data_IF_550271523804
#
_entry.id   IF_550271523804
#
_cell.length_a   1.000
_cell.length_b   1.000
_cell.length_c   1.000
_cell.angle_alpha   90.00
_cell.angle_beta   90.00
_cell.angle_gamma   90.00
#
_symmetry.space_group_name_H-M   'P 1'
#
loop_
_entity.id
_entity.type
_entity.pdbx_description
1 polymer ?
#
# COMPACT_ATOMS: atom_id res chain seq x y z
N UNK A 1 -14.86 -20.17 -51.10
CA UNK A 1 -13.72 -20.04 -51.62
C UNK A 1 -12.31 -19.50 -51.32
N UNK A 2 -11.69 -20.49 -50.86
CA UNK A 2 -10.62 -20.01 -51.49
C UNK A 2 -9.21 -19.32 -50.98
N UNK A 3 -8.25 -18.78 -49.91
CA UNK A 3 -7.43 -19.90 -50.37
C UNK A 3 -6.58 -20.05 -48.74
N UNK A 4 -6.11 -20.77 -48.36
CA UNK A 4 -4.80 -21.43 -48.20
C UNK A 4 -3.28 -20.67 -48.76
N UNK A 5 -2.58 -20.27 -47.51
CA UNK A 5 -1.26 -19.92 -47.69
C UNK A 5 -0.18 -20.32 -46.32
N UNK A 6 0.07 -21.76 -46.89
CA UNK A 6 1.49 -22.23 -46.26
C UNK A 6 2.53 -21.26 -47.08
N UNK A 7 3.44 -20.97 -46.45
CA UNK A 7 5.13 -21.76 -46.95
C UNK A 7 5.67 -20.89 -45.32
N UNK A 8 6.54 -21.26 -44.56
CA UNK A 8 7.84 -22.37 -44.75
C UNK A 8 8.97 -21.57 -43.84
N UNK A 9 9.71 -22.00 -42.81
CA UNK A 9 10.91 -22.45 -42.67
C UNK A 9 12.43 -21.16 -42.61
N UNK A 10 12.42 -21.21 -41.58
CA UNK A 10 13.93 -21.34 -41.54
C UNK A 10 14.59 -21.42 -40.30
N UNK A 11 14.75 -22.53 -40.02
CA UNK A 11 16.16 -22.69 -39.17
C UNK A 11 17.31 -21.82 -38.86
N UNK A 12 18.06 -21.22 -37.84
CA UNK A 12 19.12 -21.01 -37.98
C UNK A 12 19.35 -21.35 -36.40
N UNK A 13 20.15 -22.34 -36.55
CA UNK A 13 20.85 -23.16 -35.71
C UNK A 13 22.70 -22.01 -35.66
N UNK A 14 23.47 -21.72 -34.85
CA UNK A 14 24.78 -21.52 -35.07
C UNK A 14 24.94 -20.84 -33.34
N UNK A 15 25.49 -21.64 -32.17
CA UNK A 15 27.00 -22.37 -31.82
C UNK A 15 27.87 -21.58 -31.69
N UNK A 16 28.20 -21.19 -30.92
CA UNK A 16 30.01 -21.06 -30.43
C UNK A 16 30.25 -20.64 -28.79
N UNK A 17 30.26 -21.47 -27.50
CA UNK A 17 31.29 -22.10 -27.68
C UNK A 17 32.48 -21.54 -27.78
N UNK A 18 33.64 -21.39 -26.59
CA UNK A 18 35.05 -21.81 -25.90
C UNK A 18 35.18 -20.31 -25.43
N UNK A 19 35.93 -20.27 -24.64
CA UNK A 19 37.16 -20.99 -23.91
C UNK A 19 37.96 -20.16 -22.98
N UNK A 20 37.71 -20.84 -21.49
CA UNK A 20 39.03 -21.31 -21.12
C UNK A 20 40.16 -20.31 -20.18
N UNK A 21 39.86 -20.95 -19.37
CA UNK A 21 41.30 -21.68 -18.51
C UNK A 21 42.25 -20.11 -17.59
N UNK A 22 42.84 -20.12 -16.35
CA UNK A 22 42.89 -21.46 -15.58
C UNK A 22 43.17 -21.00 -13.95
N UNK A 23 43.11 -21.41 -12.89
CA UNK A 23 44.25 -22.03 -11.98
C UNK A 23 44.66 -21.35 -11.13
N UNK A 24 44.19 -21.65 -10.27
CA UNK A 24 45.08 -22.33 -8.93
C UNK A 24 44.55 -22.00 -7.30
N UNK A 25 44.04 -23.41 -7.09
CA UNK A 25 44.69 -24.31 -5.84
C UNK A 25 44.35 -22.93 -4.53
N UNK A 26 43.78 -23.25 -3.45
CA UNK A 26 44.06 -24.04 -2.05
C UNK A 26 43.24 -23.92 -1.40
N UNK A 27 43.15 -25.41 -0.47
CA UNK A 27 42.67 -25.88 0.02
C UNK A 27 41.93 -25.11 1.61
N UNK A 28 40.96 -24.85 2.36
CA UNK A 28 40.47 -25.59 3.15
C UNK A 28 38.60 -25.65 3.79
N UNK A 29 38.77 -26.87 4.19
CA UNK A 29 37.36 -27.44 5.12
C UNK A 29 36.30 -26.81 5.26
N UNK A 30 35.26 -27.85 5.13
CA UNK A 30 33.71 -27.75 5.18
C UNK A 30 33.73 -27.05 6.42
N UNK A 31 32.23 -26.63 6.70
CA UNK A 31 31.42 -26.61 7.52
C UNK A 31 29.88 -26.82 7.13
N UNK A 32 29.13 -27.64 7.39
CA UNK A 32 27.92 -27.79 7.20
C UNK A 32 26.90 -26.87 8.19
N UNK A 33 26.62 -25.75 7.86
CA UNK A 33 25.89 -25.43 8.67
C UNK A 33 24.20 -24.98 8.12
N UNK A 34 23.75 -26.21 8.25
CA UNK A 34 22.25 -25.81 7.96
C UNK A 34 21.32 -24.98 8.39
N UNK A 35 21.54 -23.72 7.50
CA UNK A 35 20.71 -22.21 7.67
C UNK A 35 19.33 -22.73 7.34
N UNK A 36 18.17 -23.07 7.94
CA UNK A 36 16.51 -23.01 7.45
C UNK A 36 17.07 -21.43 6.88
N UNK A 37 16.24 -21.64 5.23
CA UNK A 37 15.87 -20.13 5.06
C UNK A 37 14.85 -19.97 5.90
N UNK A 38 14.96 -18.96 6.11
CA UNK A 38 14.05 -18.58 7.03
C UNK A 38 13.54 -17.47 5.63
N UNK A 39 12.18 -17.63 4.75
CA UNK A 39 11.89 -16.77 3.89
C UNK A 39 11.41 -15.68 4.76
N UNK A 40 12.21 -14.31 4.99
CA UNK A 40 12.10 -13.16 5.09
C UNK A 40 11.10 -12.47 4.42
N UNK A 41 10.05 -12.29 4.42
CA UNK A 41 9.69 -11.18 3.91
C UNK A 41 10.05 -10.16 3.54
N UNK A 42 10.72 -9.95 2.55
CA UNK A 42 11.25 -8.49 2.82
C UNK A 42 10.88 -7.35 1.57
N UNK A 43 10.10 -6.49 2.94
CA UNK A 43 9.13 -5.13 2.50
C UNK A 43 10.42 -4.41 2.47
N UNK A 44 10.66 -3.71 1.56
CA UNK A 44 11.55 -2.67 0.87
C UNK A 44 11.44 -1.88 2.78
N UNK A 45 12.58 -1.20 2.73
CA UNK A 45 13.16 -0.51 3.95
C UNK A 45 11.96 1.23 3.97
N UNK A 46 11.47 1.31 3.24
CA UNK A 46 10.38 2.31 2.64
C UNK A 46 8.56 1.80 3.19
N UNK A 47 8.59 0.53 3.39
CA UNK A 47 7.51 0.08 3.32
C UNK A 47 6.28 0.19 4.76
N UNK A 48 5.06 1.04 4.51
CA UNK A 48 4.36 1.40 5.43
C UNK A 48 4.52 0.51 6.75
N UNK A 49 4.23 -0.79 6.49
CA UNK A 49 4.29 -1.85 7.32
C UNK A 49 5.19 -2.20 8.80
N UNK A 50 6.51 -1.09 8.22
CA UNK A 50 7.56 -1.10 9.05
C UNK A 50 7.52 -0.03 9.88
N UNK A 51 6.53 1.07 10.10
CA UNK A 51 6.00 2.07 10.55
C UNK A 51 5.57 1.40 12.22
N UNK A 52 5.78 1.68 13.69
CA UNK A 52 5.99 1.54 14.66
C UNK A 52 4.98 2.11 15.29
N UNK A 53 3.77 2.92 14.47
CA UNK A 53 2.40 3.66 14.61
C UNK A 53 1.52 2.61 15.01
N UNK A 54 0.71 3.05 16.05
CA UNK A 54 -0.15 2.87 16.80
C UNK A 54 -1.77 3.90 16.27
N UNK A 55 -2.20 3.05 15.06
CA UNK A 55 -3.58 4.04 15.17
C UNK A 55 -4.73 3.84 15.21
N UNK A 56 -5.48 4.92 15.63
CA UNK A 56 -6.96 4.76 16.66
C UNK A 56 -8.16 4.49 15.38
N UNK A 57 -8.87 3.84 15.10
CA UNK A 57 -10.05 3.73 14.06
C UNK A 57 -11.24 4.41 14.29
N UNK A 58 -12.14 5.22 13.38
CA UNK A 58 -12.79 5.34 13.50
C UNK A 58 -14.50 4.65 14.62
N UNK A 59 -13.77 3.77 15.31
CA UNK A 59 -14.51 2.48 16.18
C UNK A 59 -13.45 2.83 17.86
N UNK A 60 -12.62 3.59 17.88
CA UNK A 60 -12.13 3.62 18.93
C UNK A 60 -10.85 2.03 18.96
N UNK A 61 -11.01 1.08 18.04
CA UNK A 61 -10.21 0.15 18.18
C UNK A 61 -8.40 0.75 17.79
N UNK A 62 -7.50 0.08 18.52
CA UNK A 62 -6.11 0.67 18.27
C UNK A 62 -5.77 -0.69 17.36
N UNK A 63 -5.28 -0.09 16.17
CA UNK A 63 -4.06 -0.99 14.98
C UNK A 63 -3.11 -0.96 14.67
N UNK A 64 -1.78 -1.64 13.95
CA UNK A 64 -0.99 -1.34 13.57
C UNK A 64 -1.14 -1.70 11.60
N UNK A 65 -0.49 -0.69 11.32
CA UNK A 65 -0.40 -1.02 9.73
C UNK A 65 -0.66 -2.72 9.29
N UNK A 66 0.67 -3.27 9.82
CA UNK A 66 1.34 -4.45 9.94
C UNK A 66 0.14 -5.37 9.80
N UNK A 67 -1.33 -5.38 11.11
CA UNK A 67 -2.45 -6.00 10.93
C UNK A 67 -3.68 -6.19 9.88
N UNK A 68 -2.85 -5.17 8.67
CA UNK A 68 -3.86 -5.13 7.13
C UNK A 68 -2.51 -5.81 6.39
N UNK A 69 -2.09 -6.39 6.45
CA UNK A 69 -1.21 -7.09 5.50
C UNK A 69 -2.22 -8.28 5.14
N UNK A 70 -1.63 -8.81 3.45
CA UNK A 70 -2.34 -8.73 2.88
C UNK A 70 -4.09 -8.34 1.74
N UNK A 71 -3.77 -7.04 2.63
CA UNK A 71 -4.76 -6.63 1.76
C UNK A 71 -4.23 -5.26 0.95
N UNK A 72 -4.71 -4.83 -0.01
CA UNK A 72 -4.46 -3.51 -1.10
C UNK A 72 -4.86 -2.65 -0.05
N UNK A 73 -3.85 -1.69 0.10
CA UNK A 73 -4.25 -0.40 0.51
C UNK A 73 -4.76 0.83 -0.31
N UNK A 74 -5.71 1.45 -0.43
CA UNK A 74 -6.35 2.66 -0.93
C UNK A 74 -5.74 3.51 -0.01
N UNK A 75 -5.17 4.75 -0.32
CA UNK A 75 -4.77 5.46 1.10
C UNK A 75 -4.92 7.33 0.48
N UNK A 76 -6.03 7.57 1.11
CA UNK A 76 -5.66 9.51 1.19
C UNK A 76 -5.33 9.84 2.40
N UNK A 77 -5.00 11.21 2.71
CA UNK A 77 -4.97 11.96 4.03
C UNK A 77 -5.78 12.80 4.11
N UNK A 78 -6.74 13.37 4.77
CA UNK A 78 -7.47 14.48 5.07
C UNK A 78 -7.65 14.95 6.16
N UNK A 79 -8.73 15.75 6.40
CA UNK A 79 -8.96 16.28 7.67
C UNK A 79 -10.81 16.85 7.23
N UNK A 80 -11.47 16.48 8.66
CA UNK A 80 -12.83 16.57 8.12
C UNK A 80 -13.57 17.74 8.28
N UNK A 81 -12.41 18.66 9.00
CA UNK A 81 -12.92 20.55 8.72
C UNK A 81 -12.75 21.05 7.00
N UNK A 82 -11.97 20.23 6.35
CA UNK A 82 -11.53 20.45 4.79
C UNK A 82 -13.06 20.43 3.94
N UNK A 83 -13.09 22.09 3.38
CA UNK A 83 -14.04 22.20 2.43
C UNK A 83 -13.78 22.51 1.41
N UNK A 84 -12.79 21.96 0.29
CA UNK A 84 -11.85 22.05 -0.90
C UNK A 84 -11.78 20.87 -1.33
N UNK A 85 -9.75 20.43 -0.94
CA UNK A 85 -9.78 19.69 -1.42
C UNK A 85 -10.22 18.12 -0.87
N UNK A 86 -10.61 17.65 0.23
CA UNK A 86 -10.84 16.57 0.39
C UNK A 86 -12.26 16.09 0.28
N UNK A 87 -13.47 16.99 -0.37
CA UNK A 87 -14.56 16.25 -0.61
C UNK A 87 -14.22 15.88 -2.09
N UNK A 88 -13.50 16.60 -3.10
CA UNK A 88 -12.86 15.48 -4.09
C UNK A 88 -12.25 14.24 -3.57
N UNK A 89 -11.09 14.43 -2.82
CA UNK A 89 -10.72 13.25 -2.51
C UNK A 89 -11.56 12.13 -2.21
N UNK A 90 -12.49 12.45 -1.77
CA UNK A 90 -13.43 11.47 -0.96
C UNK A 90 -14.71 10.91 -2.12
N UNK A 91 -14.79 12.00 -2.90
CA UNK A 91 -15.39 11.55 -4.24
C UNK A 91 -14.62 10.26 -5.27
N UNK A 92 -13.38 10.52 -5.01
CA UNK A 92 -12.47 10.00 -6.09
C UNK A 92 -12.46 8.15 -5.26
N UNK A 93 -11.95 8.62 -4.14
CA UNK A 93 -12.00 7.43 -3.20
C UNK A 93 -13.40 6.60 -3.67
N UNK A 94 -14.61 7.05 -3.03
CA UNK A 94 -15.98 6.08 -3.91
C UNK A 94 -15.86 5.85 -4.92
N UNK A 95 -15.42 6.70 -6.08
CA UNK A 95 -15.63 5.97 -7.36
C UNK A 95 -14.38 5.27 -7.61
N UNK A 96 -13.22 5.15 -7.17
CA UNK A 96 -12.12 3.78 -7.26
C UNK A 96 -12.99 2.47 -6.46
N UNK A 97 -13.69 2.90 -5.30
CA UNK A 97 -14.31 1.61 -4.70
C UNK A 97 -15.37 1.00 -5.60
N UNK A 98 -16.12 2.16 -6.42
CA UNK A 98 -17.29 1.32 -7.03
C UNK A 98 -16.55 0.41 -8.04
N UNK A 99 -15.33 1.36 -8.66
CA UNK A 99 -14.37 0.26 -9.80
C UNK A 99 -13.88 -0.66 -9.37
N UNK A 100 -13.76 -1.21 -8.52
CA UNK A 100 -12.92 -2.18 -7.86
C UNK A 100 -13.88 -3.35 -7.37
N UNK A 101 -14.96 -2.79 -7.14
CA UNK A 101 -17.08 -3.82 -6.79
C UNK A 101 -17.07 -4.42 -8.03
N UNK A 102 -17.22 -3.37 -9.11
CA UNK A 102 -17.52 -4.37 -10.62
C UNK A 102 -16.48 -4.83 -11.12
N UNK A 103 -15.28 -4.83 -10.92
CA UNK A 103 -13.87 -5.57 -11.32
C UNK A 103 -13.29 -6.67 -10.65
N UNK A 104 -12.78 -6.34 -9.52
CA UNK A 104 -12.09 -7.21 -8.52
C UNK A 104 -13.02 -7.96 -8.50
N UNK A 105 -14.11 -8.65 -8.62
CA UNK A 105 -14.79 -10.19 -8.37
C UNK A 105 -14.47 -10.05 -6.58
N UNK A 106 -14.13 -11.49 -6.46
CA UNK A 106 -14.06 -11.64 -5.02
C UNK A 106 -12.36 -11.23 -4.87
N UNK A 107 -11.55 -11.09 -5.45
CA UNK A 107 -10.41 -10.23 -4.40
C UNK A 107 -11.23 -8.28 -4.17
N UNK A 108 -12.56 -8.16 -4.60
CA UNK A 108 -12.62 -6.87 -3.91
C UNK A 108 -12.61 -6.64 -2.24
N UNK A 109 -12.83 -7.93 -1.39
CA UNK A 109 -13.01 -7.67 -0.13
C UNK A 109 -11.45 -8.40 0.65
N UNK A 110 -10.28 -8.33 -0.31
CA UNK A 110 -8.88 -7.79 0.08
C UNK A 110 -8.80 -6.56 -0.02
N UNK A 111 -9.92 -5.08 -0.54
CA UNK A 111 -9.12 -4.15 -0.65
C UNK A 111 -9.55 -2.90 0.54
N UNK A 112 -9.10 -2.63 1.50
CA UNK A 112 -9.09 -1.69 2.29
C UNK A 112 -8.85 -0.26 1.99
N UNK A 113 -9.93 0.47 2.49
CA UNK A 113 -9.74 2.45 1.86
C UNK A 113 -9.33 3.02 2.97
N UNK A 114 -8.21 3.80 3.58
CA UNK A 114 -8.16 4.62 3.82
C UNK A 114 -7.57 5.57 4.20
N UNK A 115 -8.62 7.11 5.49
CA UNK A 115 -8.53 7.64 5.01
C UNK A 115 -7.89 8.39 6.59
N UNK A 116 -6.82 8.55 6.42
CA UNK A 116 -6.09 8.95 7.33
C UNK A 116 -5.85 10.34 7.60
N UNK A 117 -6.55 10.57 9.09
CA UNK A 117 -6.48 12.29 9.53
C UNK A 117 -5.40 12.66 9.94
N UNK A 118 -4.68 14.49 9.28
CA UNK A 118 -4.03 15.43 9.46
C UNK A 118 -4.26 16.14 10.73
N UNK A 119 -5.32 15.82 10.90
CA UNK A 119 -6.10 16.93 12.08
C UNK A 119 -6.18 15.85 13.40
N UNK A 120 -5.80 15.42 14.02
CA UNK A 120 -5.42 14.27 15.44
C UNK A 120 -6.72 14.89 16.09
N UNK A 121 -6.13 16.23 16.65
CA UNK A 121 -6.96 16.98 17.61
C UNK A 121 -8.18 17.54 17.42
N UNK A 122 -8.46 17.87 16.29
CA UNK A 122 -10.48 17.69 15.72
C UNK A 122 -10.74 16.30 15.50
N UNK A 123 -10.05 15.65 15.06
CA UNK A 123 -10.68 14.20 13.96
C UNK A 123 -10.69 13.22 15.12
N UNK A 124 -11.22 13.46 16.38
CA UNK A 124 -11.68 12.26 17.16
C UNK A 124 -12.34 11.03 16.68
N UNK A 125 -12.27 10.15 17.21
CA UNK A 125 -12.69 8.62 16.89
C UNK A 125 -14.40 8.87 16.55
N UNK A 126 -15.08 9.80 17.59
CA UNK A 126 -16.70 10.02 17.44
C UNK A 126 -17.00 10.88 16.10
N UNK A 127 -16.03 11.68 16.08
CA UNK A 127 -15.90 12.87 14.96
C UNK A 127 -16.07 11.86 13.09
N UNK A 128 -14.84 11.51 13.24
CA UNK A 128 -14.62 10.21 12.13
C UNK A 128 -15.48 9.58 11.97
N UNK A 129 -16.40 8.67 12.85
CA UNK A 129 -17.37 7.80 13.11
C UNK A 129 -18.59 8.42 12.49
N UNK A 130 -18.61 9.64 12.82
CA UNK A 130 -19.70 10.55 12.59
C UNK A 130 -20.15 10.89 10.62
N UNK A 131 -18.35 11.27 10.69
CA UNK A 131 -18.18 11.63 9.35
C UNK A 131 -18.00 10.29 8.15
N UNK A 132 -17.60 9.59 8.82
CA UNK A 132 -17.85 8.11 7.63
C UNK A 132 -19.54 7.78 7.69
N UNK A 133 -20.32 7.66 8.45
CA UNK A 133 -21.67 7.82 8.14
C UNK A 133 -22.13 8.68 7.60
N UNK A 134 -22.79 9.62 7.60
CA UNK A 134 -22.71 10.75 6.75
C UNK A 134 -22.47 11.21 5.41
N UNK A 135 -21.33 9.83 5.10
CA UNK A 135 -20.86 9.83 3.64
C UNK A 135 -21.14 8.30 3.39
N UNK A 136 -21.62 7.31 3.91
CA UNK A 136 -22.20 6.11 3.94
C UNK A 136 -20.77 5.47 3.53
N UNK A 137 -19.19 5.44 4.21
CA UNK A 137 -18.22 4.93 4.07
C UNK A 137 -18.34 4.27 5.56
N UNK A 138 -18.95 3.97 6.02
CA UNK A 138 -19.16 3.05 7.26
C UNK A 138 -19.01 1.50 7.39
N UNK A 139 -18.97 1.02 6.14
CA UNK A 139 -18.89 -0.76 6.45
C UNK A 139 -17.03 -1.06 6.81
N UNK A 140 -17.13 -2.62 6.69
CA UNK A 140 -15.67 -2.88 7.39
C UNK A 140 -14.70 -2.68 6.60
N UNK A 141 -14.60 -2.14 5.18
CA UNK A 141 -13.28 -1.89 4.01
C UNK A 141 -12.92 -0.26 4.31
N UNK A 142 -13.66 0.20 4.43
CA UNK A 142 -13.69 1.63 5.28
C UNK A 142 -12.30 2.15 6.42
N UNK A 143 -11.74 2.46 6.58
CA UNK A 143 -11.07 2.92 7.89
C UNK A 143 -10.11 4.63 7.82
N UNK A 144 -11.72 4.75 8.93
CA UNK A 144 -10.96 6.32 9.11
C UNK A 144 -9.44 6.35 10.63
N UNK A 145 -8.78 6.46 10.52
CA UNK A 145 -7.53 6.41 10.89
C UNK A 145 -6.89 7.90 11.09
N UNK A 146 -6.76 8.02 12.86
CA UNK A 146 -5.88 8.93 13.74
C UNK A 146 -4.63 8.32 14.27
N UNK A 147 -3.82 9.34 14.20
CA UNK A 147 -2.46 9.25 15.28
C UNK A 147 -2.48 9.98 16.28
N UNK A 148 -0.92 10.29 16.87
CA UNK A 148 -0.24 11.77 17.13
C UNK A 148 0.11 12.19 16.02
N UNK A 149 0.79 13.80 16.01
CA UNK A 149 1.33 14.45 14.71
C UNK A 149 2.42 14.32 14.39
N UNK A 150 3.35 13.44 14.96
CA UNK A 150 4.63 12.59 14.73
C UNK A 150 4.48 11.45 13.85
N UNK A 151 3.68 10.61 14.54
CA UNK A 151 3.12 9.41 13.89
C UNK A 151 2.80 9.40 12.35
N UNK A 152 1.86 10.30 12.35
CA UNK A 152 1.22 11.02 10.96
C UNK A 152 2.23 11.56 9.95
N UNK A 153 3.38 12.86 10.61
CA UNK A 153 3.94 13.28 9.74
C UNK A 153 5.15 11.80 9.16
N UNK A 154 5.29 11.19 10.09
CA UNK A 154 6.06 9.86 9.82
C UNK A 154 5.72 9.09 8.53
N UNK A 155 4.48 8.74 8.49
CA UNK A 155 3.44 8.16 7.64
C UNK A 155 3.32 9.13 6.24
N UNK A 156 3.07 10.30 6.32
CA UNK A 156 3.34 11.07 5.20
C UNK A 156 4.14 11.43 4.21
N UNK A 157 5.61 10.81 5.03
CA UNK A 157 6.97 11.36 4.51
C UNK A 157 6.77 9.85 3.96
N UNK A 158 6.55 8.63 4.26
CA UNK A 158 6.56 7.44 3.47
C UNK A 158 5.76 7.70 2.63
N UNK A 159 5.00 7.89 2.32
CA UNK A 159 4.03 8.52 1.19
C UNK A 159 4.41 9.33 0.15
N UNK A 160 5.23 10.23 0.58
CA UNK A 160 5.82 11.47 -0.15
C UNK A 160 4.42 12.33 -0.05
N UNK A 161 3.93 12.41 0.81
CA UNK A 161 2.74 13.53 1.17
C UNK A 161 3.34 14.42 2.11
N UNK A 162 3.36 15.36 1.35
CA UNK A 162 3.57 17.29 2.20
C UNK A 162 2.42 17.56 2.82
N UNK A 163 2.13 17.97 4.07
CA UNK A 163 1.57 18.88 4.23
C UNK A 163 1.67 19.83 5.18
N UNK A 164 1.08 20.80 5.66
CA UNK A 164 1.68 22.38 6.45
C UNK A 164 0.25 22.84 7.16
N UNK A 165 -0.03 23.04 8.12
CA UNK A 165 -1.27 23.95 8.98
C UNK A 165 -0.66 24.87 8.50
N UNK A 166 -1.65 25.54 8.14
CA UNK A 166 -2.07 27.37 8.06
C UNK A 166 -2.55 28.28 8.69
N UNK A 167 -3.35 27.08 9.59
CA UNK A 167 -4.62 27.95 10.46
C UNK A 167 -4.77 26.79 11.59
N UNK A 168 -5.47 27.27 12.62
CA UNK A 168 -5.67 26.36 13.46
C UNK A 168 -6.92 25.20 13.01
N UNK A 169 -7.72 25.86 11.98
CA UNK A 169 -8.47 24.97 11.71
C UNK A 169 -7.91 24.55 10.13
N UNK A 170 -7.04 24.88 9.30
CA UNK A 170 -6.98 24.69 7.57
C UNK A 170 -5.44 24.19 7.40
N UNK A 171 -5.70 23.35 6.28
CA UNK A 171 -4.28 22.74 5.91
C UNK A 171 -4.15 22.77 4.73
N UNK A 172 -2.61 23.09 4.03
CA UNK A 172 -2.14 22.83 2.65
C UNK A 172 -0.84 21.59 1.98
#
# INVERSE_FOLDING_TARGET
>A
MKTLYFILLSLFLLNCNNHNSNTATTDTKAVADSTATKTTDSFSDLSVYHLPAVWTTQNGDNIELKDLKGNVLVVVMIYTSCKTACPILIKDMREIRKRVDEQAGDKRKQVKYLLVSIDPETDTPEHLKAFAKERQMDDEQWLFLRSNEEQTREFAAVLAVNYKQISPVDFS
#
